data_IF_906786766365
#
_entry.id   IF_906786766365
#
_cell.length_a   1.000
_cell.length_b   1.000
_cell.length_c   1.000
_cell.angle_alpha   90.00
_cell.angle_beta   90.00
_cell.angle_gamma   90.00
#
_symmetry.space_group_name_H-M   'P 1'
#
loop_
_entity.id
_entity.type
_entity.pdbx_description
1 polymer ?
#
# COMPACT_ATOMS: atom_id res chain seq x y z
N UNK A 1 20.13 30.79 5.18
CA UNK A 1 21.59 31.32 5.87
C UNK A 1 21.62 31.18 7.39
N UNK A 2 22.32 29.59 7.44
CA UNK A 2 22.02 28.76 8.28
C UNK A 2 23.33 29.27 9.67
N UNK A 3 22.97 28.90 10.79
CA UNK A 3 24.03 29.31 12.11
C UNK A 3 25.21 28.38 11.67
N UNK A 4 26.63 29.11 12.06
CA UNK A 4 27.61 28.23 11.84
C UNK A 4 28.13 27.22 12.33
N UNK A 5 27.72 26.24 12.07
CA UNK A 5 28.09 24.76 13.48
C UNK A 5 27.10 23.57 13.49
N UNK A 6 25.31 23.86 12.76
CA UNK A 6 25.18 23.03 12.47
C UNK A 6 24.92 21.83 11.73
N UNK A 7 24.68 20.44 12.03
CA UNK A 7 25.37 19.20 11.44
C UNK A 7 23.99 19.21 10.20
N UNK A 8 23.80 18.37 9.78
CA UNK A 8 22.68 18.13 8.41
C UNK A 8 21.64 16.91 9.46
N UNK A 9 22.06 16.55 10.17
CA UNK A 9 21.30 15.52 11.27
C UNK A 9 20.43 16.76 11.82
N UNK A 10 20.80 17.64 12.49
CA UNK A 10 20.11 18.57 13.78
C UNK A 10 19.01 19.44 12.70
N UNK A 11 19.63 19.98 11.47
CA UNK A 11 18.74 20.64 10.44
C UNK A 11 17.60 19.78 10.27
N UNK A 12 17.75 18.32 9.92
CA UNK A 12 16.40 17.70 8.60
C UNK A 12 15.77 17.22 10.13
N UNK A 13 15.78 16.63 10.95
CA UNK A 13 15.01 16.29 12.05
C UNK A 13 14.87 17.24 13.04
N UNK A 14 14.77 18.48 12.87
CA UNK A 14 15.03 19.53 13.93
C UNK A 14 15.30 19.08 15.42
N UNK A 15 16.93 18.65 15.37
CA UNK A 15 17.78 18.36 16.82
C UNK A 15 17.50 16.74 17.11
N UNK A 16 15.95 15.86 16.26
CA UNK A 16 16.16 14.57 17.36
C UNK A 16 15.83 13.76 16.19
N UNK A 17 16.98 12.89 15.67
CA UNK A 17 16.85 11.59 14.26
C UNK A 17 15.93 10.78 15.71
N UNK A 18 15.26 9.91 14.67
CA UNK A 18 14.44 8.34 15.33
C UNK A 18 15.46 7.10 15.64
N UNK A 19 15.66 6.37 16.84
CA UNK A 19 16.32 5.94 17.23
C UNK A 19 17.03 4.68 16.15
N UNK A 20 17.91 4.49 16.12
CA UNK A 20 18.69 3.47 14.86
C UNK A 20 19.27 4.04 13.68
N UNK A 21 19.55 5.45 13.59
CA UNK A 21 19.81 5.61 12.21
C UNK A 21 21.44 6.14 12.45
N UNK A 22 21.91 6.13 13.33
CA UNK A 22 23.18 6.50 13.46
C UNK A 22 24.52 5.41 13.03
N UNK A 23 23.82 3.96 12.06
CA UNK A 23 24.62 3.00 11.97
C UNK A 23 24.55 2.91 10.48
N UNK A 24 23.90 4.26 9.67
CA UNK A 24 23.37 3.82 8.36
C UNK A 24 24.08 4.51 7.26
N UNK A 25 25.33 3.96 7.22
CA UNK A 25 26.44 4.52 6.28
C UNK A 25 26.17 3.76 4.53
N UNK A 26 24.96 4.56 3.43
CA UNK A 26 24.68 3.74 2.44
C UNK A 26 25.81 3.97 1.42
N UNK A 27 26.97 4.54 1.62
CA UNK A 27 27.35 4.74 0.36
C UNK A 27 28.49 3.27 -0.30
N UNK A 28 28.47 2.51 1.04
CA UNK A 28 29.60 1.26 0.74
C UNK A 28 29.16 -0.42 1.08
N UNK A 29 27.65 -0.33 0.49
CA UNK A 29 27.06 -1.47 1.04
C UNK A 29 26.81 -1.71 -0.25
N UNK A 30 26.95 -2.88 -0.76
CA UNK A 30 26.87 -3.57 -2.61
C UNK A 30 25.72 -4.05 -2.36
N UNK A 31 25.18 -3.18 -3.74
CA UNK A 31 23.61 -3.35 -3.98
C UNK A 31 23.06 -4.59 -4.22
N UNK A 32 21.83 -4.83 -3.33
CA UNK A 32 21.42 -6.53 -3.30
C UNK A 32 21.18 -7.04 -4.87
N UNK A 33 21.57 -7.60 -5.30
CA UNK A 33 21.30 -8.02 -6.85
C UNK A 33 20.41 -9.13 -6.69
N UNK A 34 19.34 -9.53 -7.92
CA UNK A 34 18.45 -10.15 -8.13
C UNK A 34 19.00 -11.62 -8.59
N UNK A 35 19.24 -12.78 -8.07
CA UNK A 35 19.50 -13.42 -8.98
C UNK A 35 18.72 -13.96 -10.45
N UNK A 36 19.44 -13.50 -11.23
CA UNK A 36 18.78 -14.02 -12.78
C UNK A 36 19.46 -14.97 -13.05
N UNK A 37 18.84 -16.44 -12.63
CA UNK A 37 19.41 -17.65 -13.27
C UNK A 37 18.91 -17.26 -14.43
N UNK A 38 19.49 -18.63 -15.40
CA UNK A 38 19.29 -18.57 -16.72
C UNK A 38 17.71 -19.06 -17.80
N UNK A 39 17.25 -18.61 -16.75
CA UNK A 39 15.63 -18.00 -17.11
C UNK A 39 14.92 -17.73 -18.30
N UNK A 40 14.47 -18.51 -19.06
CA UNK A 40 13.91 -17.35 -20.16
C UNK A 40 12.96 -16.06 -19.71
N UNK A 41 13.05 -14.94 -19.65
CA UNK A 41 12.08 -14.02 -19.45
C UNK A 41 11.22 -13.83 -20.02
N UNK A 42 10.03 -14.22 -19.90
CA UNK A 42 9.06 -13.37 -20.60
C UNK A 42 8.37 -12.51 -20.26
N UNK A 43 7.96 -11.13 -20.81
CA UNK A 43 8.09 -9.58 -21.12
C UNK A 43 6.08 -9.79 -20.70
N UNK A 44 6.01 -9.17 -19.74
CA UNK A 44 4.20 -9.04 -20.15
C UNK A 44 4.19 -7.70 -20.67
N UNK A 45 2.54 -8.39 -20.99
CA UNK A 45 1.85 -7.01 -21.52
C UNK A 45 1.97 -5.22 -20.89
N UNK A 46 1.46 -4.21 -21.43
CA UNK A 46 1.20 -3.15 -21.40
C UNK A 46 0.16 -2.27 -20.38
N UNK A 47 0.46 -1.86 -19.15
CA UNK A 47 -0.37 -1.37 -17.83
C UNK A 47 -1.84 -0.43 -18.78
N UNK A 48 -0.99 0.19 -19.69
CA UNK A 48 -1.75 0.96 -20.38
C UNK A 48 -1.65 1.44 -21.88
N UNK A 49 -2.70 1.87 -22.71
CA UNK A 49 -2.84 1.67 -24.33
C UNK A 49 -2.60 3.15 -24.62
N UNK A 50 -2.66 4.30 -23.42
CA UNK A 50 -2.49 5.30 -23.98
C UNK A 50 -1.26 6.31 -23.62
N UNK A 51 -0.43 5.59 -23.70
CA UNK A 51 1.23 6.25 -23.55
C UNK A 51 1.57 6.35 -25.21
N UNK A 52 2.83 7.80 -25.06
CA UNK A 52 2.77 7.83 -26.13
C UNK A 52 4.01 7.42 -26.66
N UNK A 53 4.46 7.37 -27.92
CA UNK A 53 5.13 6.02 -28.59
C UNK A 53 7.11 6.78 -28.10
N UNK A 54 7.33 5.43 -27.95
CA UNK A 54 8.67 5.94 -27.75
C UNK A 54 9.12 5.90 -25.77
N UNK A 55 8.23 5.84 -24.90
CA UNK A 55 8.11 5.01 -23.92
C UNK A 55 7.58 3.64 -23.65
N UNK A 56 8.30 3.01 -24.23
CA UNK A 56 7.79 1.34 -23.87
C UNK A 56 7.48 0.82 -22.29
N UNK A 57 6.86 1.36 -21.10
CA UNK A 57 6.49 0.33 -20.19
C UNK A 57 5.74 -0.87 -20.28
N UNK A 58 6.57 -1.71 -20.44
CA UNK A 58 6.29 -3.12 -20.16
C UNK A 58 6.27 -3.65 -19.04
N UNK A 59 5.60 -4.57 -18.51
CA UNK A 59 5.23 -5.15 -17.34
C UNK A 59 6.52 -5.85 -17.05
N UNK A 60 7.28 -4.87 -16.19
CA UNK A 60 7.85 -4.66 -14.78
C UNK A 60 8.20 -3.72 -14.64
N UNK A 61 7.82 -2.99 -13.39
CA UNK A 61 7.59 -1.63 -13.03
C UNK A 61 9.22 -0.63 -13.01
N UNK A 62 8.89 0.62 -13.01
CA UNK A 62 9.64 1.60 -13.26
C UNK A 62 11.43 1.60 -13.42
N UNK A 63 11.64 2.04 -15.13
CA UNK A 63 12.78 2.00 -15.56
C UNK A 63 13.59 3.58 -15.14
N UNK A 64 14.65 3.29 -15.12
CA UNK A 64 15.88 4.29 -14.56
C UNK A 64 16.92 4.85 -15.77
N UNK A 65 17.03 5.73 -16.51
CA UNK A 65 18.29 5.82 -17.24
C UNK A 65 19.43 6.62 -16.32
N UNK A 66 20.54 5.58 -16.38
CA UNK A 66 22.00 6.80 -15.86
C UNK A 66 21.44 7.71 -15.79
N UNK A 67 21.36 8.84 -14.03
CA UNK A 67 21.62 10.18 -14.72
C UNK A 67 22.93 11.08 -14.82
N UNK A 68 22.65 11.43 -16.43
CA UNK A 68 23.70 11.90 -17.48
C UNK A 68 24.67 12.66 -16.67
N UNK A 69 25.89 12.83 -16.67
CA UNK A 69 27.18 13.72 -16.14
C UNK A 69 26.58 15.58 -16.19
N UNK A 70 25.96 15.78 -18.01
CA UNK A 70 25.98 16.39 -18.05
C UNK A 70 24.94 17.42 -18.08
N UNK A 71 23.96 16.97 -17.13
CA UNK A 71 22.66 17.39 -16.45
C UNK A 71 23.11 17.83 -14.83
N UNK A 72 23.89 16.57 -14.31
CA UNK A 72 24.71 16.62 -13.33
C UNK A 72 25.65 18.11 -13.16
N UNK A 73 26.30 18.50 -14.14
CA UNK A 73 26.96 19.59 -14.83
C UNK A 73 26.22 21.03 -14.68
N UNK A 74 24.89 20.78 -15.39
CA UNK A 74 23.32 21.86 -15.69
C UNK A 74 22.22 21.82 -14.09
N UNK A 75 22.77 21.07 -12.92
CA UNK A 75 22.21 21.27 -12.00
C UNK A 75 23.69 21.90 -10.99
N UNK A 76 24.41 21.57 -11.20
CA UNK A 76 25.48 22.43 -10.18
C UNK A 76 25.56 24.10 -10.61
N UNK A 77 25.33 24.22 -12.14
CA UNK A 77 25.46 25.51 -12.50
C UNK A 77 23.68 26.41 -11.56
N UNK A 78 22.98 25.39 -11.67
CA UNK A 78 22.13 25.95 -11.22
C UNK A 78 21.46 25.76 -9.61
N UNK A 79 22.32 24.87 -8.91
CA UNK A 79 22.50 25.11 -7.42
C UNK A 79 24.03 25.28 -6.91
N UNK A 80 24.69 26.20 -7.24
CA UNK A 80 26.11 26.16 -6.90
C UNK A 80 26.39 25.17 -5.40
N UNK A 81 27.00 24.75 -5.81
CA UNK A 81 28.11 24.02 -4.26
C UNK A 81 29.72 23.88 -4.39
N UNK A 82 30.49 24.39 -3.26
CA UNK A 82 32.01 24.21 -3.42
C UNK A 82 32.35 22.07 -2.99
N UNK A 83 31.13 21.93 -1.50
CA UNK A 83 31.18 20.91 -1.41
C UNK A 83 31.32 19.46 -2.30
N UNK A 84 30.20 19.39 -3.16
CA UNK A 84 29.45 18.34 -4.31
C UNK A 84 30.57 18.06 -5.43
N UNK A 85 31.43 17.27 -5.40
CA UNK A 85 31.83 16.89 -6.67
C UNK A 85 30.65 16.61 -8.11
N UNK A 86 30.82 16.41 -8.98
CA UNK A 86 30.06 16.08 -9.85
C UNK A 86 29.49 14.84 -9.99
N UNK A 87 30.43 13.34 -9.78
CA UNK A 87 30.02 12.27 -9.40
C UNK A 87 29.35 12.21 -7.96
N UNK A 88 29.36 12.92 -7.17
CA UNK A 88 28.60 12.72 -5.91
C UNK A 88 27.07 13.21 -6.60
N UNK A 89 27.09 14.39 -7.56
CA UNK A 89 25.56 15.04 -7.63
C UNK A 89 24.83 13.92 -8.87
N UNK A 90 25.95 13.53 -9.37
CA UNK A 90 25.31 12.23 -10.26
C UNK A 90 24.53 11.15 -9.45
N UNK A 91 25.08 10.50 -8.33
CA UNK A 91 24.83 9.70 -7.61
C UNK A 91 23.67 10.09 -6.54
N UNK A 92 23.67 11.23 -6.42
CA UNK A 92 22.34 11.71 -5.56
C UNK A 92 21.13 11.88 -6.53
N UNK A 93 21.47 12.42 -7.21
CA UNK A 93 20.49 12.52 -8.47
C UNK A 93 19.51 11.33 -9.82
N UNK A 94 20.74 10.26 -9.55
CA UNK A 94 19.82 8.95 -10.00
C UNK A 94 18.78 8.40 -9.74
N UNK A 95 17.52 8.14 -10.22
CA UNK A 95 16.59 7.59 -9.71
C UNK A 95 16.50 6.05 -9.75
N UNK A 96 17.52 5.89 -10.23
CA UNK A 96 18.01 4.05 -10.05
C UNK A 96 18.61 3.68 -8.42
N UNK A 97 19.19 4.96 -7.85
CA UNK A 97 19.69 4.72 -6.71
C UNK A 97 19.02 5.42 -5.51
N UNK A 98 18.18 6.26 -5.86
CA UNK A 98 17.05 6.68 -4.91
C UNK A 98 16.16 5.74 -4.88
N UNK A 99 15.83 5.37 -5.47
CA UNK A 99 14.65 4.06 -5.73
C UNK A 99 15.32 2.89 -5.17
N UNK A 100 16.40 2.68 -5.52
CA UNK A 100 17.06 0.63 -4.64
C UNK A 100 17.32 1.43 -2.95
N UNK A 101 17.82 2.69 -3.01
CA UNK A 101 18.24 3.06 -1.45
C UNK A 101 17.16 2.97 -0.58
N UNK A 102 15.78 4.06 -1.07
CA UNK A 102 14.52 3.80 -0.47
C UNK A 102 14.21 2.32 -0.08
N UNK A 103 13.65 1.29 -0.93
CA UNK A 103 13.61 0.09 -0.82
C UNK A 103 14.41 -1.37 0.12
N UNK A 104 15.40 -0.41 -0.53
CA UNK A 104 16.85 -1.61 0.96
C UNK A 104 16.57 -1.30 2.47
N UNK A 105 16.79 0.37 2.04
CA UNK A 105 16.13 1.21 3.79
C UNK A 105 14.79 0.84 3.84
N UNK A 106 13.33 0.51 3.80
CA UNK A 106 12.44 0.06 3.89
C UNK A 106 12.19 -1.58 4.32
N UNK A 107 13.17 -2.04 3.40
CA UNK A 107 13.73 -3.84 4.02
C UNK A 107 14.26 -4.10 5.26
N UNK A 108 15.10 -2.89 5.23
CA UNK A 108 16.05 -2.70 6.47
C UNK A 108 15.13 -2.36 7.91
N UNK A 109 14.79 -1.27 7.58
CA UNK A 109 13.89 -0.81 9.18
C UNK A 109 12.87 -0.58 9.14
N UNK A 110 11.95 -0.83 8.43
CA UNK A 110 10.81 -0.28 8.35
C UNK A 110 9.90 -1.70 9.52
N UNK A 111 9.71 -1.63 10.27
CA UNK A 111 8.84 -2.39 10.67
C UNK A 111 8.07 -3.70 10.00
N UNK A 112 7.94 -4.82 10.47
CA UNK A 112 7.18 -6.33 9.08
C UNK A 112 5.75 -5.75 8.76
N UNK A 113 5.21 -5.12 9.83
CA UNK A 113 3.74 -4.88 9.77
C UNK A 113 3.22 -3.32 9.16
N UNK A 114 4.18 -2.67 8.74
CA UNK A 114 4.59 -1.14 8.25
C UNK A 114 5.22 -1.49 6.91
N UNK A 115 5.57 -2.91 6.58
CA UNK A 115 6.08 -3.11 5.08
C UNK A 115 5.24 -3.02 3.90
N UNK A 116 3.71 -3.58 4.78
CA UNK A 116 3.04 -3.97 4.12
C UNK A 116 2.16 -2.68 3.03
N UNK A 117 2.86 -1.39 3.52
CA UNK A 117 2.76 0.00 2.64
C UNK A 117 3.04 -0.20 1.30
N UNK A 118 4.46 -0.94 1.30
CA UNK A 118 5.17 -0.95 0.07
C UNK A 118 5.21 -2.06 -0.83
N UNK A 119 5.65 -1.87 -1.98
CA UNK A 119 6.29 -2.84 -3.01
C UNK A 119 7.34 -3.91 -2.43
N UNK A 120 7.31 -5.21 -1.85
CA UNK A 120 8.45 -5.86 -1.07
C UNK A 120 9.44 -6.49 -2.85
N UNK A 121 10.84 -5.69 -2.01
CA UNK A 121 11.74 -5.59 -2.95
C UNK A 121 12.53 -6.49 -3.28
N UNK A 122 13.34 -7.21 -4.17
CA UNK A 122 13.71 -8.44 -4.53
C UNK A 122 15.38 -7.86 -4.90
N UNK A 123 15.73 -7.33 -5.58
CA UNK A 123 16.98 -7.03 -5.91
C UNK A 123 17.10 -5.99 -6.73
N UNK A 124 18.31 -5.74 -7.38
CA UNK A 124 18.21 -5.14 -8.52
C UNK A 124 19.03 -6.09 -9.74
N UNK A 125 18.94 -5.94 -11.30
CA UNK A 125 19.98 -6.19 -11.91
C UNK A 125 21.13 -4.91 -12.69
N UNK A 126 22.15 -5.01 -12.43
CA UNK A 126 22.92 -4.03 -12.99
C UNK A 126 23.44 -3.74 -14.26
N UNK A 127 23.50 -5.24 -14.87
CA UNK A 127 23.95 -5.54 -16.18
C UNK A 127 22.70 -6.69 -17.39
N UNK A 128 21.75 -5.76 -17.20
CA UNK A 128 20.44 -6.61 -18.35
C UNK A 128 21.25 -6.50 -19.83
N UNK A 129 21.64 -8.00 -19.62
CA UNK A 129 22.49 -7.98 -21.51
C UNK A 129 20.96 -8.26 -22.71
N UNK A 130 21.78 -7.00 -23.57
CA UNK A 130 20.26 -6.78 -24.56
C UNK A 130 20.51 -8.13 -25.20
N UNK A 131 20.99 -8.96 -25.61
CA UNK A 131 20.76 -10.02 -26.54
C UNK A 131 19.59 -11.15 -26.09
N UNK A 132 19.63 -11.09 -24.83
CA UNK A 132 17.98 -12.12 -24.30
C UNK A 132 16.44 -11.24 -24.84
N UNK A 133 16.99 -10.39 -25.15
CA UNK A 133 15.53 -9.89 -25.68
C UNK A 133 15.40 -9.56 -27.39
N UNK A 134 14.09 -9.05 -27.49
CA UNK A 134 13.83 -8.90 -28.86
C UNK A 134 14.05 -7.07 -28.97
N UNK A 135 14.50 -7.30 -29.94
CA UNK A 135 15.43 -5.67 -30.57
C UNK A 135 14.34 -4.28 -30.50
N UNK A 136 13.08 -4.88 -31.02
CA UNK A 136 12.15 -4.58 -30.55
C UNK A 136 11.95 -3.06 -29.46
N UNK A 137 12.43 -3.48 -28.58
CA UNK A 137 12.52 -2.99 -27.18
C UNK A 137 13.70 -2.55 -26.79
N UNK A 138 13.41 -0.89 -26.84
CA UNK A 138 14.90 -0.44 -25.90
C UNK A 138 14.87 -0.53 -24.51
N UNK A 139 15.97 -1.63 -24.24
CA UNK A 139 16.34 -2.09 -23.32
C UNK A 139 17.31 -1.38 -22.54
N UNK A 140 17.89 -1.12 -21.51
CA UNK A 140 18.58 -0.29 -20.73
C UNK A 140 19.41 -1.22 -19.40
N UNK A 141 20.49 -0.90 -18.92
CA UNK A 141 21.40 -1.77 -18.37
C UNK A 141 21.33 -2.24 -16.95
N UNK A 142 19.77 -1.32 -16.61
CA UNK A 142 20.02 -1.51 -15.02
C UNK A 142 18.18 -1.24 -14.73
N UNK A 143 17.80 -2.13 -13.81
CA UNK A 143 16.68 -2.21 -13.47
C UNK A 143 16.39 -3.26 -11.83
N UNK A 144 15.13 -2.65 -11.46
CA UNK A 144 14.57 -2.45 -9.67
C UNK A 144 13.85 -3.71 -10.18
N UNK A 145 13.68 -4.96 -9.29
CA UNK A 145 12.84 -5.89 -8.99
C UNK A 145 11.59 -5.84 -7.65
N UNK A 146 10.49 -5.46 -7.96
CA UNK A 146 10.03 -5.32 -7.18
C UNK A 146 8.73 -6.59 -7.22
N UNK A 147 7.56 -6.20 -6.47
CA UNK A 147 6.50 -7.86 -6.43
C UNK A 147 5.63 -7.14 -7.78
N UNK A 148 4.92 -8.17 -8.14
CA UNK A 148 3.90 -7.53 -9.08
C UNK A 148 2.78 -7.23 -8.62
N UNK A 149 2.34 -6.03 -8.41
CA UNK A 149 1.18 -5.26 -8.01
C UNK A 149 0.07 -4.73 -9.08
N UNK A 150 -1.23 -5.70 -9.06
CA UNK A 150 -2.12 -6.11 -10.10
C UNK A 150 -3.33 -5.33 -9.59
N UNK A 151 -4.13 -4.90 -10.72
CA UNK A 151 -5.70 -4.50 -10.11
C UNK A 151 -6.50 -5.27 -10.13
N UNK A 152 -6.37 -6.29 -8.49
CA UNK A 152 -7.45 -7.32 -8.19
C UNK A 152 -7.15 -7.47 -6.69
N UNK A 153 -7.52 -8.48 -5.89
CA UNK A 153 -7.62 -8.59 -4.43
C UNK A 153 -6.01 -8.85 -4.19
N UNK A 154 -5.23 -9.79 -5.44
CA UNK A 154 -4.16 -10.52 -4.50
C UNK A 154 -2.94 -9.87 -4.10
N UNK A 155 -3.17 -8.53 -4.81
CA UNK A 155 -2.42 -7.44 -5.27
C UNK A 155 -2.79 -6.29 -3.49
N UNK A 156 -4.05 -6.19 -3.05
CA UNK A 156 -4.63 -5.03 -2.18
C UNK A 156 -3.78 -5.35 -0.95
N UNK A 157 -4.13 -4.34 -0.44
CA UNK A 157 -3.40 -4.36 1.64
C UNK A 157 -5.03 -4.14 1.85
N UNK A 158 -5.08 -5.23 3.37
CA UNK A 158 -5.93 -4.36 4.34
C UNK A 158 -4.82 -3.88 5.47
N UNK A 159 -5.30 -2.12 5.53
CA UNK A 159 -5.08 -1.71 6.78
C UNK A 159 -5.82 -1.61 7.71
N UNK A 160 -5.85 -1.73 9.16
CA UNK A 160 -6.41 -1.39 10.45
C UNK A 160 -7.03 -0.19 10.53
N UNK A 161 -8.78 -0.28 10.82
CA UNK A 161 -8.96 1.36 11.11
C UNK A 161 -8.49 1.95 12.43
N UNK A 162 -8.06 3.04 12.39
CA UNK A 162 -7.68 3.63 13.64
C UNK A 162 -8.79 4.56 13.80
N UNK A 163 -8.39 5.59 15.39
CA UNK A 163 -8.52 6.75 15.94
C UNK A 163 -8.09 7.84 14.91
N UNK A 164 -9.36 8.69 14.06
CA UNK A 164 -8.65 9.50 13.34
C UNK A 164 -7.64 10.62 14.12
N UNK A 165 -7.08 11.08 13.26
CA UNK A 165 -5.87 11.67 13.80
C UNK A 165 -6.83 13.28 13.90
N UNK A 166 -5.98 14.71 14.48
CA UNK A 166 -6.76 16.11 14.64
C UNK A 166 -6.84 15.96 12.98
N UNK A 167 -5.67 16.09 12.05
CA UNK A 167 -5.51 16.19 11.03
C UNK A 167 -6.56 15.56 9.86
N UNK A 168 -7.06 14.04 10.31
CA UNK A 168 -7.98 13.66 9.09
C UNK A 168 -9.06 14.08 9.36
N UNK A 169 -10.14 14.42 11.23
CA UNK A 169 -10.76 15.46 11.67
C UNK A 169 -11.30 16.78 11.21
N UNK A 170 -10.01 17.45 10.81
CA UNK A 170 -10.28 18.71 10.10
C UNK A 170 -10.40 18.03 8.78
N UNK A 171 -9.78 17.63 8.19
CA UNK A 171 -10.36 17.40 6.68
C UNK A 171 -11.50 17.13 6.43
N UNK A 172 -12.28 16.14 7.14
CA UNK A 172 -13.33 15.73 7.46
C UNK A 172 -14.43 17.01 8.06
N UNK A 173 -14.08 17.98 8.20
CA UNK A 173 -14.99 19.36 8.75
C UNK A 173 -14.88 19.99 7.16
N UNK A 174 -13.70 20.30 6.62
CA UNK A 174 -13.19 20.28 5.35
C UNK A 174 -14.35 19.55 4.23
N UNK A 175 -14.38 18.54 4.22
CA UNK A 175 -15.38 18.03 3.12
C UNK A 175 -16.88 17.84 3.26
N UNK A 176 -17.21 18.46 4.78
CA UNK A 176 -19.00 18.69 5.15
C UNK A 176 -19.38 19.72 4.06
N UNK A 177 -18.43 20.98 3.59
CA UNK A 177 -18.71 21.74 2.66
C UNK A 177 -19.30 21.49 1.29
N UNK A 178 -18.90 20.20 1.24
CA UNK A 178 -19.44 19.56 -0.75
C UNK A 178 -20.60 18.60 0.09
N UNK A 179 -21.56 18.60 -1.36
CA UNK A 179 -22.43 17.78 -1.27
C UNK A 179 -22.44 16.54 -1.17
N UNK A 180 -21.72 16.17 -0.14
CA UNK A 180 -20.94 14.30 0.15
C UNK A 180 -21.78 14.00 1.14
N UNK A 181 -22.58 13.03 1.15
CA UNK A 181 -23.10 11.89 2.29
C UNK A 181 -22.51 11.36 3.32
N UNK A 182 -22.91 11.04 4.50
CA UNK A 182 -22.29 10.67 5.41
C UNK A 182 -20.90 9.61 5.52
N UNK A 183 -21.31 9.17 4.67
CA UNK A 183 -20.61 7.17 4.31
C UNK A 183 -19.12 8.09 3.57
N UNK A 184 -19.93 8.74 1.84
CA UNK A 184 -18.33 9.43 1.23
C UNK A 184 -17.65 9.82 2.02
N UNK A 185 -17.75 10.79 2.92
CA UNK A 185 -16.87 11.97 3.95
C UNK A 185 -16.18 10.64 4.97
N UNK A 186 -16.80 9.41 5.37
CA UNK A 186 -15.93 8.97 6.32
C UNK A 186 -15.20 7.60 5.65
N UNK A 187 -15.73 7.79 3.83
CA UNK A 187 -14.55 7.08 3.14
C UNK A 187 -13.35 7.73 2.42
N UNK A 188 -13.89 9.13 2.33
CA UNK A 188 -12.72 9.93 2.07
C UNK A 188 -11.43 10.00 3.53
N UNK A 189 -12.35 10.59 4.53
CA UNK A 189 -11.28 10.45 5.53
C UNK A 189 -10.19 9.02 5.66
N UNK A 190 -10.91 7.83 5.78
CA UNK A 190 -10.16 6.46 5.96
C UNK A 190 -9.13 6.65 4.37
N UNK A 191 -9.23 7.14 3.77
CA UNK A 191 -8.34 6.92 2.26
C UNK A 191 -7.36 7.89 2.94
N UNK A 192 -7.33 9.29 3.14
CA UNK A 192 -6.72 10.33 3.90
C UNK A 192 -5.70 9.46 5.07
N UNK A 193 -6.54 8.95 5.92
CA UNK A 193 -5.43 8.78 7.25
C UNK A 193 -4.82 6.99 6.60
N UNK A 194 -5.26 6.45 5.62
CA UNK A 194 -4.49 5.05 5.03
C UNK A 194 -2.97 6.02 4.37
N UNK A 195 -3.82 6.99 3.17
CA UNK A 195 -2.06 7.54 2.59
C UNK A 195 -1.20 8.21 3.47
N UNK A 196 -1.60 9.02 4.31
CA UNK A 196 -0.94 9.52 5.57
C UNK A 196 -0.04 8.50 6.26
N UNK A 197 -0.44 7.32 6.28
CA UNK A 197 0.17 6.34 7.32
C UNK A 197 0.98 5.77 6.35
N UNK A 198 0.75 5.39 5.51
CA UNK A 198 2.47 4.92 4.27
C UNK A 198 2.84 6.02 4.21
N UNK A 199 3.27 7.25 4.10
CA UNK A 199 3.76 8.22 3.92
C UNK A 199 4.89 8.24 5.22
N UNK A 200 4.11 8.35 6.87
CA UNK A 200 4.59 8.47 8.42
C UNK A 200 5.40 7.45 7.76
N UNK A 201 5.26 6.19 7.63
CA UNK A 201 6.27 5.17 7.97
C UNK A 201 7.40 5.52 7.22
N UNK A 202 7.11 6.19 5.95
CA UNK A 202 8.69 6.53 5.28
C UNK A 202 9.61 7.82 6.25
N UNK A 203 9.05 8.70 6.98
CA UNK A 203 9.55 9.74 7.83
C UNK A 203 9.99 9.52 9.15
N UNK A 204 9.27 7.90 10.07
CA UNK A 204 9.61 7.55 10.70
C UNK A 204 10.96 6.95 10.90
N UNK A 205 11.96 6.31 9.20
CA UNK A 205 12.70 5.40 8.96
C UNK A 205 13.74 6.74 8.26
N UNK A 206 13.60 7.93 8.13
CA UNK A 206 13.99 8.49 7.49
C UNK A 206 14.41 8.95 6.18
N UNK A 207 13.16 8.59 5.43
CA UNK A 207 12.97 8.53 3.99
C UNK A 207 11.51 9.90 3.76
N UNK A 208 11.95 10.90 2.75
CA UNK A 208 10.77 11.54 2.02
C UNK A 208 10.87 10.85 0.35
N UNK A 209 9.62 11.04 0.17
CA UNK A 209 9.11 10.46 -1.03
C UNK A 209 9.59 11.41 -2.46
N UNK A 210 9.36 12.98 -2.00
CA UNK A 210 10.03 13.86 -2.97
C UNK A 210 9.09 14.51 -3.85
N UNK A 211 7.71 13.32 -4.42
CA UNK A 211 6.98 13.46 -5.43
C UNK A 211 5.41 12.90 -5.26
N UNK A 212 5.37 12.45 -4.42
CA UNK A 212 3.76 12.05 -4.39
C UNK A 212 2.68 12.55 -5.03
N UNK A 213 1.96 11.15 -5.57
CA UNK A 213 1.20 11.75 -6.79
C UNK A 213 -0.22 11.07 -6.05
N UNK A 214 -1.45 10.79 -7.08
CA UNK A 214 -2.48 10.29 -6.84
C UNK A 214 -1.90 8.66 -7.56
N UNK A 215 -1.62 8.66 -8.72
CA UNK A 215 -1.27 7.22 -9.84
C UNK A 215 0.14 6.56 -8.77
N UNK A 216 0.68 7.04 -7.50
CA UNK A 216 1.53 6.33 -6.25
C UNK A 216 1.11 5.76 -5.60
N UNK A 217 -0.23 5.98 -5.46
CA UNK A 217 -1.02 5.35 -4.14
C UNK A 217 -1.85 3.73 -5.36
N UNK A 218 -1.96 4.16 -6.44
CA UNK A 218 -2.85 3.10 -7.38
C UNK A 218 -2.44 2.90 -8.58
N UNK A 219 -2.72 1.54 -8.91
CA UNK A 219 -2.41 1.56 -10.17
C UNK A 219 -3.44 2.50 -11.66
N UNK A 220 -2.12 2.80 -12.24
CA UNK A 220 -3.16 3.77 -13.78
C UNK A 220 -4.08 2.86 -13.98
N UNK A 221 -5.39 3.65 -14.30
CA UNK A 221 -6.85 2.62 -14.49
C UNK A 221 -7.66 1.91 -13.39
N UNK A 222 -6.86 2.03 -12.50
CA UNK A 222 -7.68 1.41 -11.11
C UNK A 222 -8.14 2.92 -10.35
N UNK A 223 -9.33 1.96 -9.65
CA UNK A 223 -9.53 2.80 -8.27
C UNK A 223 -8.94 2.90 -7.23
N UNK A 224 -9.26 1.87 -6.78
CA UNK A 224 -8.38 1.69 -5.28
C UNK A 224 -7.20 2.07 -5.22
N UNK A 225 -6.55 2.19 -3.61
CA UNK A 225 -4.96 2.24 -3.52
C UNK A 225 -4.50 0.66 -2.76
N UNK A 226 -3.70 0.49 -3.48
CA UNK A 226 -2.96 -0.87 -3.55
C UNK A 226 -1.47 -0.46 -2.15
N UNK A 227 -0.59 0.14 -2.63
CA UNK A 227 0.70 0.20 -1.90
C UNK A 227 1.11 1.75 -2.34
N UNK A 228 2.45 2.38 -1.50
CA UNK A 228 2.89 3.13 -2.16
C UNK A 228 4.23 3.15 -3.11
N UNK A 229 4.54 3.73 -4.10
CA UNK A 229 5.72 3.38 -4.78
C UNK A 229 5.72 4.59 -5.66
N UNK A 230 7.02 4.37 -6.58
CA UNK A 230 7.99 5.31 -7.34
C UNK A 230 8.53 6.60 -6.57
N UNK A 231 9.73 5.59 -6.23
CA UNK A 231 11.06 6.19 -5.24
C UNK A 231 12.21 6.95 -5.82
N UNK A 232 11.53 7.46 -7.05
CA UNK A 232 12.80 7.94 -7.72
C UNK A 232 13.19 9.45 -7.87
N UNK A 233 12.02 9.92 -7.02
CA UNK A 233 12.79 11.21 -6.45
C UNK A 233 12.67 11.49 -5.21
N UNK A 234 12.96 9.82 -4.21
CA UNK A 234 13.00 10.39 -2.76
C UNK A 234 14.18 10.67 -1.94
N UNK A 235 14.20 10.80 -1.06
CA UNK A 235 15.97 11.30 -0.42
C UNK A 235 15.53 10.25 0.18
N UNK A 236 16.54 9.73 1.34
CA UNK A 236 17.24 8.61 1.93
C UNK A 236 18.28 9.27 2.75
N UNK A 237 17.83 9.41 4.17
CA UNK A 237 18.43 9.95 4.99
C UNK A 237 20.11 9.52 5.52
N UNK A 238 21.04 10.19 5.42
CA UNK A 238 22.18 10.04 5.74
C UNK A 238 22.54 11.43 6.53
N UNK A 239 23.63 10.82 7.17
CA UNK A 239 24.77 11.94 7.94
C UNK A 239 25.35 12.97 7.15
N UNK A 240 25.73 12.42 6.03
CA UNK A 240 26.39 13.25 4.98
C UNK A 240 25.03 14.63 4.65
N UNK A 241 26.07 15.97 4.38
CA UNK A 241 24.99 17.05 4.01
C UNK A 241 24.77 16.96 2.40
N UNK A 242 23.75 16.58 1.72
CA UNK A 242 23.27 16.37 0.54
C UNK A 242 23.26 17.01 -0.17
N UNK A 243 23.54 17.06 -1.56
CA UNK A 243 23.77 18.00 -2.63
C UNK A 243 21.73 19.10 -2.44
N UNK A 244 20.99 17.73 -2.50
CA UNK A 244 19.56 17.89 -2.83
C UNK A 244 18.79 16.89 -1.98
N UNK A 245 17.78 17.25 -1.73
CA UNK A 245 16.59 16.78 -0.96
C UNK A 245 15.15 16.79 -2.29
N UNK A 246 14.83 15.45 -2.34
CA UNK A 246 13.88 15.75 -3.20
C UNK A 246 13.64 16.85 -4.60
N UNK A 247 15.04 16.73 -5.22
CA UNK A 247 14.88 17.22 -6.48
C UNK A 247 15.35 18.59 -6.16
N UNK A 248 15.73 19.28 -4.59
CA UNK A 248 15.46 21.04 -4.35
C UNK A 248 16.61 20.89 -3.03
N UNK A 249 16.38 22.28 -2.52
CA UNK A 249 17.49 22.50 -1.79
C UNK A 249 17.12 22.07 -0.43
N UNK A 250 18.10 21.51 0.64
CA UNK A 250 17.96 20.84 1.54
C UNK A 250 17.29 21.66 2.36
N UNK A 251 16.30 20.96 3.11
CA UNK A 251 15.51 21.44 3.93
C UNK A 251 15.26 20.45 5.01
N UNK A 252 14.74 21.11 6.68
CA UNK A 252 13.43 20.26 7.34
C UNK A 252 13.05 19.09 6.89
N UNK A 253 12.98 18.15 7.65
CA UNK A 253 11.48 16.78 7.71
C UNK A 253 10.41 17.36 7.42
N UNK A 254 10.04 18.50 9.09
CA UNK A 254 8.69 18.60 8.99
C UNK A 254 8.66 19.76 7.91
N UNK A 255 9.34 20.45 7.71
CA UNK A 255 8.97 21.66 6.17
C UNK A 255 8.41 20.71 5.05
N UNK A 256 8.66 19.06 4.85
CA UNK A 256 8.97 18.56 3.88
C UNK A 256 7.24 17.74 4.02
N UNK A 257 7.32 16.99 5.01
CA UNK A 257 6.24 16.51 5.80
C UNK A 257 4.92 17.17 5.84
N UNK A 258 4.42 18.69 5.99
CA UNK A 258 3.59 19.62 5.87
C UNK A 258 3.28 19.74 4.27
N UNK A 259 4.35 19.85 3.28
CA UNK A 259 4.07 19.88 2.29
C UNK A 259 3.32 18.70 1.63
N UNK A 260 3.47 17.71 1.79
CA UNK A 260 3.66 16.13 1.40
C UNK A 260 2.06 15.97 1.47
N UNK A 261 1.73 16.44 2.96
CA UNK A 261 0.78 16.28 3.75
C UNK A 261 -0.40 17.21 3.28
N UNK A 262 -0.13 18.16 2.50
CA UNK A 262 -0.82 19.22 2.01
C UNK A 262 -1.24 18.54 0.61
N UNK A 263 -0.41 18.27 -0.22
CA UNK A 263 -0.40 17.51 -1.42
C UNK A 263 -1.89 16.33 -1.19
N UNK A 264 -1.69 15.29 -0.47
CA UNK A 264 -2.09 14.48 -0.42
C UNK A 264 -4.11 14.72 0.24
N UNK A 265 -4.27 15.71 0.57
CA UNK A 265 -4.96 16.24 1.43
C UNK A 265 -5.79 17.30 0.28
N UNK A 266 -5.19 17.76 -0.99
CA UNK A 266 -5.57 18.09 -2.14
C UNK A 266 -6.04 16.85 -3.02
N UNK A 267 -5.02 16.45 -3.04
CA UNK A 267 -5.48 15.02 -4.00
C UNK A 267 -7.09 14.32 -3.52
N UNK A 268 -7.03 14.38 -2.34
CA UNK A 268 -8.11 13.75 -2.23
C UNK A 268 -9.55 14.36 -1.77
N UNK A 269 -9.23 15.40 -1.79
CA UNK A 269 -10.61 16.37 -2.05
C UNK A 269 -10.61 16.91 -3.54
N UNK A 270 -9.94 17.02 -4.55
CA UNK A 270 -10.45 17.00 -5.92
C UNK A 270 -11.41 15.64 -5.52
N UNK A 271 -10.73 14.66 -5.18
CA UNK A 271 -11.98 13.12 -5.63
C UNK A 271 -12.84 13.44 -5.30
N UNK A 272 -13.03 14.14 -3.83
CA UNK A 272 -14.17 14.38 -3.48
C UNK A 272 -15.11 15.49 -4.05
N UNK A 273 -14.49 16.30 -4.69
CA UNK A 273 -15.32 17.19 -5.57
C UNK A 273 -16.25 16.96 -6.94
N UNK A 274 -15.10 15.60 -7.30
CA UNK A 274 -15.63 15.39 -8.08
C UNK A 274 -16.37 13.50 -8.52
N UNK A 275 -16.84 13.62 -7.25
CA UNK A 275 -17.71 13.06 -6.27
C UNK A 275 -17.63 11.56 -6.99
N UNK A 276 -16.01 11.31 -6.77
CA UNK A 276 -15.31 10.11 -7.65
C UNK A 276 -15.54 8.37 -6.99
N UNK A 277 -15.67 8.23 -5.56
CA UNK A 277 -16.38 6.60 -5.57
C UNK A 277 -17.96 6.93 -5.88
N UNK A 278 -18.55 7.80 -5.93
CA UNK A 278 -19.99 7.88 -6.29
C UNK A 278 -19.86 7.20 -7.69
N UNK A 279 -19.37 7.48 -8.18
CA UNK A 279 -19.17 7.54 -9.61
C UNK A 279 -18.30 6.15 -10.10
N UNK A 280 -17.54 5.82 -9.07
CA UNK A 280 -16.74 4.31 -9.17
C UNK A 280 -18.07 3.61 -9.02
N UNK A 281 -19.01 3.52 -8.09
CA UNK A 281 -20.12 2.66 -7.96
C UNK A 281 -21.13 2.60 -8.56
N UNK A 282 -21.45 3.92 -8.79
CA UNK A 282 -22.10 3.81 -10.19
C UNK A 282 -22.13 3.01 -11.22
N UNK A 283 -20.55 3.14 -11.93
CA UNK A 283 -20.46 2.54 -13.10
C UNK A 283 -20.16 1.07 -12.98
N UNK A 284 -19.49 1.00 -11.47
CA UNK A 284 -19.09 -0.69 -11.18
C UNK A 284 -20.98 -1.34 -11.11
N UNK A 285 -21.57 -0.85 -10.10
CA UNK A 285 -22.93 -1.71 -10.37
C UNK A 285 -23.86 -0.99 -11.42
N UNK A 286 -23.49 -0.67 -12.47
CA UNK A 286 -24.41 -0.10 -14.03
C UNK A 286 -25.55 0.85 -13.29
N UNK A 287 -25.44 1.07 -12.25
CA UNK A 287 -26.67 2.06 -12.03
C UNK A 287 -26.52 3.58 -12.26
N UNK A 288 -27.56 4.43 -11.48
CA UNK A 288 -26.93 5.69 -11.61
C UNK A 288 -26.78 6.35 -10.30
N UNK A 289 -26.37 7.46 -10.16
CA UNK A 289 -26.20 8.42 -9.40
C UNK A 289 -26.86 8.55 -8.33
N UNK A 290 -28.17 8.76 -8.72
CA UNK A 290 -29.67 9.17 -7.37
C UNK A 290 -29.48 8.08 -6.74
N UNK A 291 -29.55 6.46 -7.43
CA UNK A 291 -29.63 5.07 -6.84
C UNK A 291 -28.64 4.86 -5.73
N UNK A 292 -27.32 5.35 -6.37
CA UNK A 292 -26.08 4.64 -5.33
C UNK A 292 -26.13 6.03 -4.21
N UNK A 293 -26.32 7.39 -4.71
CA UNK A 293 -26.68 8.19 -3.32
C UNK A 293 -28.03 7.88 -2.43
N UNK A 294 -29.27 7.64 -2.95
CA UNK A 294 -29.98 6.95 -2.06
C UNK A 294 -29.49 5.49 -1.23
N UNK A 295 -28.57 4.99 -2.01
CA UNK A 295 -27.96 3.83 -1.18
C UNK A 295 -26.87 4.24 0.23
N UNK A 296 -26.22 5.35 -0.06
CA UNK A 296 -25.39 5.80 0.90
C UNK A 296 -26.12 6.59 1.72
N UNK A 297 -27.45 6.84 1.99
CA UNK A 297 -28.17 7.32 2.56
C UNK A 297 -29.28 6.36 3.55
N UNK A 298 -29.75 5.35 2.89
CA UNK A 298 -30.95 4.56 3.18
C UNK A 298 -30.43 4.23 4.94
N UNK A 299 -31.82 4.51 5.68
CA UNK A 299 -31.23 3.92 7.08
C UNK A 299 -30.83 2.01 6.76
N UNK A 300 -29.48 2.01 7.80
CA UNK A 300 -29.43 1.02 8.18
C UNK A 300 -30.48 0.91 9.55
N UNK A 301 -31.29 -0.38 9.21
CA UNK A 301 -32.63 -1.05 10.15
C UNK A 301 -31.40 -1.76 11.10
N UNK A 302 -30.96 -1.13 12.26
CA UNK A 302 -30.03 -1.58 13.29
C UNK A 302 -30.54 -2.89 14.19
N UNK A 303 -31.64 -2.98 14.02
CA UNK A 303 -32.78 -4.02 14.62
C UNK A 303 -33.06 -5.01 13.93
N UNK A 304 -33.06 -5.02 12.74
CA UNK A 304 -33.79 -5.60 11.65
C UNK A 304 -32.82 -5.90 10.44
N UNK A 305 -31.35 -6.02 10.46
CA UNK A 305 -30.10 -6.19 9.74
C UNK A 305 -30.14 -7.70 10.31
N UNK A 306 -30.35 -8.53 9.67
CA UNK A 306 -30.29 -10.25 9.80
C UNK A 306 -28.55 -9.99 8.98
N UNK A 307 -27.72 -9.56 10.00
CA UNK A 307 -26.08 -9.54 9.44
C UNK A 307 -25.81 -10.78 9.03
N UNK A 308 -25.18 -11.36 7.87
CA UNK A 308 -24.65 -12.61 7.90
C UNK A 308 -22.84 -12.26 8.32
N UNK A 309 -22.13 -13.23 8.52
CA UNK A 309 -20.50 -13.38 8.91
C UNK A 309 -20.24 -13.11 7.05
N UNK A 310 -19.02 -12.67 7.30
CA UNK A 310 -18.43 -12.43 6.02
C UNK A 310 -17.14 -12.64 6.25
N UNK A 311 -16.69 -13.81 5.00
CA UNK A 311 -15.32 -14.48 5.37
C UNK A 311 -14.88 -13.59 3.87
N UNK A 312 -13.41 -13.19 3.85
CA UNK A 312 -12.46 -12.36 2.75
C UNK A 312 -11.20 -12.83 2.99
N UNK A 313 -10.85 -13.45 1.81
CA UNK A 313 -9.67 -13.99 1.24
C UNK A 313 -8.74 -12.71 1.22
N UNK A 314 -7.55 -12.79 2.11
CA UNK A 314 -6.24 -12.04 1.77
C UNK A 314 -4.88 -12.26 1.59
N UNK A 315 -4.44 -12.21 0.40
CA UNK A 315 -3.19 -12.83 0.10
C UNK A 315 -1.86 -12.09 1.04
N UNK A 316 -2.20 -11.05 1.77
CA UNK A 316 -1.15 -10.02 1.85
C UNK A 316 -1.10 -9.80 3.42
N UNK A 317 -0.07 -9.79 4.69
CA UNK A 317 -0.40 -9.41 5.82
C UNK A 317 -1.06 -7.90 6.28
N UNK A 318 -1.62 -7.60 7.04
CA UNK A 318 -2.22 -6.59 7.30
C UNK A 318 -1.21 -5.89 7.91
N UNK A 319 -1.36 -4.85 7.80
CA UNK A 319 -0.19 -4.15 9.21
C UNK A 319 -0.74 -4.31 10.33
N UNK A 320 -1.77 -4.26 10.71
CA UNK A 320 -2.20 -4.89 12.53
C UNK A 320 -3.61 -5.70 12.15
N UNK A 321 -3.25 -7.05 12.59
CA UNK A 321 -4.38 -7.96 12.81
C UNK A 321 -5.76 -7.44 13.73
N UNK A 322 -6.51 -6.23 12.95
CA UNK A 322 -7.43 -5.67 13.65
C UNK A 322 -8.60 -5.57 12.82
N UNK A 323 -9.59 -4.16 12.89
CA UNK A 323 -10.89 -3.92 12.58
C UNK A 323 -10.53 -3.39 11.34
N UNK A 324 -10.89 -3.57 9.58
CA UNK A 324 -10.12 -3.22 8.84
C UNK A 324 -10.42 -1.64 8.63
N UNK A 325 -9.91 -0.73 7.99
CA UNK A 325 -10.60 0.25 7.30
C UNK A 325 -11.28 0.20 6.62
N UNK A 326 -11.98 1.42 6.60
CA UNK A 326 -13.54 1.08 5.23
C UNK A 326 -12.88 1.29 3.70
N UNK A 327 -11.70 2.37 3.81
CA UNK A 327 -10.86 2.34 2.38
C UNK A 327 -10.49 1.34 1.85
N UNK A 328 -10.35 0.54 2.91
CA UNK A 328 -9.28 -0.80 2.10
C UNK A 328 -9.95 -2.19 2.00
N UNK A 329 -10.59 -2.44 2.76
CA UNK A 329 -11.90 -3.31 3.06
C UNK A 329 -13.29 -3.65 2.12
N UNK A 330 -13.40 -1.92 1.31
CA UNK A 330 -14.56 -1.72 0.43
C UNK A 330 -14.41 -2.97 -1.13
N UNK A 331 -13.25 -2.93 -1.86
CA UNK A 331 -12.82 -4.16 -2.80
C UNK A 331 -13.02 -5.05 -2.51
N UNK A 332 -12.78 -5.88 -1.37
CA UNK A 332 -13.06 -7.13 -1.14
C UNK A 332 -14.72 -7.39 -0.59
N UNK A 333 -15.07 -6.18 0.06
CA UNK A 333 -16.45 -6.49 0.09
C UNK A 333 -17.28 -6.49 -0.95
N UNK A 334 -16.92 -5.54 -2.30
CA UNK A 334 -17.16 -5.47 -3.44
C UNK A 334 -17.57 -7.03 -4.55
N UNK A 335 -15.89 -7.44 -4.16
CA UNK A 335 -15.84 -8.88 -4.75
C UNK A 335 -16.75 -9.98 -3.63
N UNK A 336 -17.12 -10.01 -2.45
CA UNK A 336 -17.88 -10.60 -2.21
C UNK A 336 -19.47 -10.62 -1.72
N UNK A 337 -19.72 -9.30 -3.16
CA UNK A 337 -21.05 -9.02 -3.15
C UNK A 337 -22.26 -9.96 -3.82
N UNK A 338 -22.77 -10.59 -3.62
CA UNK A 338 -24.03 -11.62 -3.92
C UNK A 338 -24.21 -10.87 -5.14
N UNK A 339 -24.51 -11.78 -6.47
CA UNK A 339 -24.76 -11.69 -7.73
C UNK A 339 -26.01 -10.64 -7.85
N UNK A 340 -27.07 -11.46 -6.77
CA UNK A 340 -28.63 -10.47 -7.06
C UNK A 340 -28.62 -9.41 -6.08
N UNK A 341 -27.84 -8.51 -5.46
CA UNK A 341 -27.69 -7.79 -4.61
C UNK A 341 -26.55 -7.03 -4.88
N UNK A 342 -25.89 -5.79 -6.05
CA UNK A 342 -24.85 -5.32 -6.63
C UNK A 342 -24.65 -4.16 -5.57
N UNK A 343 -25.66 -3.93 -5.22
CA UNK A 343 -25.23 -2.71 -3.56
C UNK A 343 -24.94 -3.39 -2.77
N UNK A 344 -25.32 -4.43 -2.37
CA UNK A 344 -25.20 -5.36 -0.97
C UNK A 344 -23.54 -4.40 0.02
N UNK A 345 -22.50 -4.56 -0.69
CA UNK A 345 -21.31 -4.15 -0.06
C UNK A 345 -20.87 -2.86 0.41
N UNK A 346 -21.94 -1.92 -0.20
CA UNK A 346 -22.63 -0.27 0.99
C UNK A 346 -22.89 -0.57 1.78
N UNK A 347 -24.68 -1.24 1.97
CA UNK A 347 -24.66 -1.51 3.10
C UNK A 347 -23.78 -2.03 4.42
N UNK A 348 -23.40 -3.12 4.00
CA UNK A 348 -22.30 -3.91 4.64
C UNK A 348 -20.64 -2.78 5.13
N UNK A 349 -20.25 -2.01 4.25
CA UNK A 349 -19.49 -1.01 4.47
C UNK A 349 -19.80 -0.04 5.54
N UNK A 350 -20.92 0.21 5.17
CA UNK A 350 -21.73 1.11 6.21
C UNK A 350 -22.00 0.65 7.93
N UNK A 351 -21.92 -0.68 7.77
CA UNK A 351 -22.24 -1.49 8.92
C UNK A 351 -21.06 -1.41 10.04
N UNK A 352 -19.79 -1.71 9.08
CA UNK A 352 -18.54 -2.15 9.85
C UNK A 352 -18.86 -2.24 11.51
N UNK A 353 -18.99 -0.79 11.79
CA UNK A 353 -19.62 -0.94 13.25
C UNK A 353 -19.54 -2.07 13.91
N UNK A 354 -20.76 -2.77 13.21
CA UNK A 354 -21.92 -3.70 13.92
C UNK A 354 -21.31 -5.31 13.68
N UNK A 355 -19.52 -5.10 13.27
CA UNK A 355 -19.04 -6.42 13.62
C UNK A 355 -17.66 -6.35 14.61
N UNK A 356 -17.64 -7.39 14.77
CA UNK A 356 -16.03 -8.13 15.14
C UNK A 356 -15.48 -8.36 14.33
N UNK A 357 -13.61 -8.25 14.31
CA UNK A 357 -12.89 -8.93 13.09
C UNK A 357 -12.67 -10.11 13.79
N UNK A 358 -12.53 -11.68 13.07
CA UNK A 358 -11.46 -12.44 13.48
C UNK A 358 -9.94 -12.42 12.01
N UNK A 359 -8.71 -12.25 12.28
CA UNK A 359 -8.03 -12.71 11.63
C UNK A 359 -7.33 -14.16 12.10
N UNK A 360 -7.62 -15.05 10.17
CA UNK A 360 -6.71 -16.55 10.71
C UNK A 360 -5.65 -16.86 9.62
N UNK A 361 -4.82 -17.50 10.11
CA UNK A 361 -3.80 -17.77 8.75
C UNK A 361 -3.94 -19.34 8.83
N UNK A 362 -4.11 -19.21 7.10
CA UNK A 362 -4.13 -20.41 6.33
C UNK A 362 -2.89 -20.69 5.78
N UNK A 363 -2.25 -21.79 6.39
CA UNK A 363 -0.89 -22.72 5.74
C UNK A 363 -1.12 -23.37 4.76
N UNK A 364 -0.62 -23.52 3.49
CA UNK A 364 -0.26 -24.92 3.17
C UNK A 364 1.33 -25.04 3.33
N UNK A 365 1.26 -26.38 3.84
CA UNK A 365 2.82 -26.76 4.56
C UNK A 365 3.42 -28.67 3.13
N UNK A 366 4.08 -28.12 2.76
CA UNK A 366 4.31 -29.65 1.88
C UNK A 366 5.58 -30.26 3.10
N UNK A 367 4.73 -31.38 4.03
CA UNK A 367 5.36 -31.97 4.79
C UNK A 367 6.86 -33.41 4.34
N UNK A 368 6.08 -33.39 3.48
CA UNK A 368 7.06 -34.54 2.33
C UNK A 368 6.40 -34.36 0.78
N UNK A 369 7.32 -34.79 -0.34
CA UNK A 369 6.98 -34.87 -1.34
C UNK A 369 5.45 -35.35 -1.93
N UNK A 370 4.98 -34.10 -2.31
CA UNK A 370 3.33 -34.57 -2.63
C UNK A 370 2.19 -34.98 -1.63
N UNK A 371 2.46 -34.53 0.09
CA UNK A 371 1.99 -34.49 0.89
C UNK A 371 1.38 -32.75 1.73
N UNK A 372 0.50 -32.56 1.30
CA UNK A 372 0.44 -31.05 1.66
C UNK A 372 -0.17 -31.08 2.59
N UNK A 373 -0.05 -30.81 3.94
CA UNK A 373 -0.85 -30.71 5.02
C UNK A 373 -1.36 -28.79 5.07
N UNK A 374 -2.58 -29.20 5.11
CA UNK A 374 -3.29 -27.10 5.40
C UNK A 374 -3.30 -27.45 7.16
N UNK A 375 -3.38 -26.27 7.36
CA UNK A 375 -3.50 -25.96 8.97
C UNK A 375 -4.01 -24.56 8.88
N UNK A 376 -4.75 -23.98 9.81
CA UNK A 376 -5.32 -22.88 10.40
C UNK A 376 -4.80 -22.41 11.59
N UNK A 377 -4.44 -21.51 11.70
CA UNK A 377 -4.43 -20.66 13.35
C UNK A 377 -5.14 -19.27 13.48
N UNK A 378 -5.93 -18.73 14.07
CA UNK A 378 -6.32 -17.84 14.57
C UNK A 378 -5.40 -16.84 15.30
N UNK A 379 -4.78 -15.88 14.16
CA UNK A 379 -4.22 -14.82 14.87
C UNK A 379 -4.60 -13.81 15.91
N UNK A 380 -6.03 -13.63 15.58
CA UNK A 380 -6.63 -12.69 16.30
C UNK A 380 -8.07 -12.74 16.18
N UNK A 381 -8.89 -12.54 17.28
CA UNK A 381 -10.49 -13.03 17.19
C UNK A 381 -10.66 -11.61 18.25
N UNK A 382 -12.16 -10.87 17.89
CA UNK A 382 -12.52 -10.10 18.63
C UNK A 382 -11.47 -8.40 19.12
N UNK A 383 -10.18 -8.46 18.22
CA UNK A 383 -9.31 -7.51 19.25
C UNK A 383 -8.00 -7.88 19.78
N UNK A 384 -8.52 -9.26 20.51
CA UNK A 384 -7.13 -9.96 20.66
C UNK A 384 -6.60 -10.56 19.71
N UNK A 385 -5.37 -10.32 19.76
CA UNK A 385 -3.83 -11.32 19.13
C UNK A 385 -3.74 -12.67 20.58
N UNK A 386 -3.84 -13.44 19.46
CA UNK A 386 -3.64 -15.18 20.10
C UNK A 386 -2.61 -15.60 19.52
N UNK A 387 -1.95 -15.32 18.74
CA UNK A 387 -0.60 -15.49 18.01
C UNK A 387 0.21 -14.72 18.59
N UNK A 388 1.80 -15.32 18.13
CA UNK A 388 2.98 -14.17 17.94
C UNK A 388 3.57 -14.12 16.65
N UNK A 389 3.02 -12.92 16.60
CA UNK A 389 2.55 -11.96 14.95
C UNK A 389 4.15 -11.47 14.58
N UNK A 390 5.00 -11.53 15.26
CA UNK A 390 6.67 -10.99 14.78
C UNK A 390 7.30 -12.73 14.15
N UNK A 391 6.88 -14.06 14.28
CA UNK A 391 7.24 -14.90 13.97
C UNK A 391 6.46 -15.80 12.63
N UNK A 392 5.38 -14.92 12.40
CA UNK A 392 4.94 -15.36 11.33
C UNK A 392 5.44 -15.69 10.12
N UNK A 393 5.95 -17.00 9.69
CA UNK A 393 6.52 -17.17 8.30
C UNK A 393 5.68 -17.13 7.69
N UNK A 394 5.05 -16.65 6.47
CA UNK A 394 4.12 -16.67 5.47
C UNK A 394 5.14 -17.19 4.54
N UNK A 395 5.13 -18.74 3.77
CA UNK A 395 5.59 -19.16 2.96
C UNK A 395 4.25 -18.36 1.05
N UNK A 396 5.17 -18.61 0.40
CA UNK A 396 4.52 -18.74 -0.73
C UNK A 396 2.69 -19.04 -1.16
N UNK A 397 2.60 -20.07 -0.66
CA UNK A 397 0.44 -20.48 -0.61
C UNK A 397 0.25 -20.22 0.27
N UNK A 398 0.79 -19.27 1.72
CA UNK A 398 0.05 -18.82 2.64
C UNK A 398 -0.87 -17.85 2.32
N UNK A 399 -1.78 -17.51 3.41
CA UNK A 399 -2.79 -16.08 3.22
C UNK A 399 -3.81 -15.95 4.27
N UNK A 400 -4.29 -14.94 4.65
CA UNK A 400 -5.05 -14.56 5.30
C UNK A 400 -6.79 -14.78 5.17
N UNK A 401 -7.50 -15.30 6.37
CA UNK A 401 -9.17 -15.09 6.09
C UNK A 401 -8.84 -13.75 7.09
N UNK A 402 -9.12 -12.74 6.67
CA UNK A 402 -10.70 -11.61 7.61
C UNK A 402 -11.93 -12.05 7.59
N UNK A 403 -12.12 -12.25 8.88
CA UNK A 403 -13.52 -12.72 9.49
C UNK A 403 -14.06 -11.42 9.67
N UNK A 404 -15.66 -10.88 9.55
CA UNK A 404 -16.33 -10.14 9.80
C UNK A 404 -17.41 -10.93 10.43
N UNK A 405 -18.04 -10.81 11.70
CA UNK A 405 -18.66 -11.17 12.53
C UNK A 405 -19.30 -10.87 13.40
N UNK A 406 -20.92 -10.53 13.12
CA UNK A 406 -22.09 -9.64 13.58
C UNK A 406 -21.95 -9.35 15.41
N UNK A 407 -21.78 -8.55 15.75
CA UNK A 407 -21.39 -8.46 17.44
C UNK A 407 -22.21 -8.58 18.25
N UNK A 408 -23.85 -9.10 17.76
CA UNK A 408 -25.27 -9.74 18.34
C UNK A 408 -24.83 -11.62 18.43
N UNK A 409 -24.02 -11.74 17.21
CA UNK A 409 -23.96 -13.71 17.25
C UNK A 409 -23.28 -13.98 18.39
N UNK A 410 -23.83 -14.66 19.39
CA UNK A 410 -24.04 -15.82 20.67
C UNK A 410 -23.77 -16.91 19.69
N UNK A 411 -21.93 -17.32 19.96
CA UNK A 411 -22.08 -18.66 18.83
C UNK A 411 -20.97 -18.91 20.13
N UNK A 412 -21.47 -20.55 20.32
CA UNK A 412 -20.91 -21.51 21.22
C UNK A 412 -19.90 -22.21 20.20
N UNK A 413 -18.87 -22.36 20.67
CA UNK A 413 -17.21 -22.88 20.27
C UNK A 413 -17.00 -22.46 18.87
N UNK A 414 -17.03 -20.48 18.83
CA UNK A 414 -16.44 -19.98 17.92
C UNK A 414 -15.74 -20.29 17.22
N UNK A 415 -14.65 -20.13 17.85
CA UNK A 415 -13.25 -20.65 17.44
C UNK A 415 -13.33 -22.21 16.33
N UNK A 416 -13.66 -23.21 17.24
CA UNK A 416 -13.89 -24.39 15.85
C UNK A 416 -14.71 -24.13 14.63
N UNK A 417 -16.11 -23.70 14.68
CA UNK A 417 -16.49 -23.38 13.81
C UNK A 417 -15.98 -22.01 12.74
N UNK A 418 -15.42 -21.21 13.07
CA UNK A 418 -14.67 -20.20 12.29
C UNK A 418 -13.82 -20.72 11.63
N UNK A 419 -12.32 -21.95 11.92
CA UNK A 419 -12.14 -23.02 11.58
C UNK A 419 -12.39 -23.90 10.15
N UNK A 420 -13.43 -24.03 10.58
CA UNK A 420 -14.50 -24.91 9.85
C UNK A 420 -14.96 -24.65 8.41
N UNK A 421 -15.57 -23.13 8.73
CA UNK A 421 -15.67 -22.40 7.86
C UNK A 421 -14.56 -22.15 6.99
N UNK A 422 -13.79 -21.56 7.15
CA UNK A 422 -12.41 -21.15 6.70
C UNK A 422 -12.02 -21.94 6.03
N UNK A 423 -11.74 -23.40 6.28
CA UNK A 423 -11.18 -24.87 5.74
C UNK A 423 -12.17 -25.12 4.44
N UNK A 424 -13.53 -24.84 4.69
CA UNK A 424 -14.71 -24.62 3.32
C UNK A 424 -14.74 -23.73 2.19
N UNK A 425 -14.02 -22.55 2.92
CA UNK A 425 -13.75 -21.32 2.08
C UNK A 425 -12.58 -21.84 0.85
N UNK A 426 -11.75 -22.63 1.49
CA UNK A 426 -10.40 -22.82 0.60
C UNK A 426 -10.39 -24.05 -0.46
N UNK A 427 -11.23 -24.77 -0.09
CA UNK A 427 -11.85 -25.90 -0.80
C UNK A 427 -12.87 -25.19 -2.13
N UNK A 428 -13.59 -23.98 -2.33
CA UNK A 428 -14.70 -23.10 -3.12
C UNK A 428 -13.54 -22.81 -3.78
N UNK A 429 -12.41 -22.23 -3.94
CA UNK A 429 -11.62 -21.65 -4.61
C UNK A 429 -12.13 -19.87 -4.80
N UNK A 430 -12.72 -19.41 -3.41
CA UNK A 430 -13.48 -18.17 -4.10
C UNK A 430 -13.13 -17.56 -2.86
N UNK A 431 -12.81 -15.84 -3.80
CA UNK A 431 -12.20 -15.13 -2.48
C UNK A 431 -12.77 -14.06 -1.51
N UNK A 432 -13.93 -14.47 -1.72
CA UNK A 432 -15.09 -13.88 -0.35
C UNK A 432 -16.41 -14.94 0.04
N UNK A 433 -16.75 -15.02 0.61
CA UNK A 433 -18.00 -15.64 1.01
C UNK A 433 -19.00 -15.03 2.62
N UNK A 434 -20.45 -15.15 2.54
CA UNK A 434 -20.94 -14.84 3.30
C UNK A 434 -22.05 -16.11 3.81
N UNK A 435 -22.28 -15.76 5.05
CA UNK A 435 -22.85 -16.84 5.92
C UNK A 435 -23.90 -16.65 6.80
N UNK A 436 -24.91 -17.44 6.88
CA UNK A 436 -26.00 -16.45 7.59
C UNK A 436 -25.74 -17.36 8.92
N UNK A 437 -26.30 -16.86 10.18
CA UNK A 437 -26.27 -17.78 11.63
C UNK A 437 -26.61 -18.88 11.79
N UNK A 438 -28.01 -18.76 10.79
CA UNK A 438 -28.38 -20.58 10.68
C UNK A 438 -27.67 -21.67 10.02
N UNK A 439 -26.83 -21.25 9.47
CA UNK A 439 -26.17 -21.82 8.09
C UNK A 439 -24.78 -22.21 9.05
N UNK A 440 -24.29 -20.84 10.26
CA UNK A 440 -23.23 -21.62 10.67
C UNK A 440 -23.22 -22.51 11.61
N UNK A 441 -24.78 -22.58 12.67
CA UNK A 441 -25.27 -23.64 13.90
C UNK A 441 -25.03 -24.75 13.22
N UNK A 442 -25.35 -24.70 11.38
CA UNK A 442 -25.86 -26.44 11.27
C UNK A 442 -24.44 -26.89 11.04
N UNK A 443 -23.54 -25.97 10.23
CA UNK A 443 -22.21 -26.95 9.94
C UNK A 443 -21.02 -26.94 11.28
#
# INVERSE_FOLDING_TARGET
MDAPGQTWTEIFFDRQPPLNLDDMVHDSVPLRQFPCHDKIWKLGERVSQDMPAGRPILVLWIYFPDYPEHEARAQLRRIPSEIHSIDRVKNELDPFLNETRAYEHIDRCCPVSRRAYFPRFYGVITDINRSRFPERYRLRRRAIVLETIKPNLASRRILAAERFSVVVQEFGRRLRQLSLTSFEIEWYQSLLDNRLRRVNALYDIGITHGDIRDDHFRIPGDFYDTVLYDFSISYTYSPNWPYCVNAGRPRSLSSIQKRERNHIQNQIYRRAEQLDIRNHIAQSCQTSLEIIEHEFCCPLNEKGLDLEMIILKVMNRPDVFAMPSLATVLPFLERACPEHQPTWYISRARSLKQYESAWILHNESEKQPGVTEMSHEIISLCGKILANIDNLEINHQSFFFLVLLPRDWVVEDLTRRLLAVCSSTVSSGREGVTMSKAKLLRD
#
